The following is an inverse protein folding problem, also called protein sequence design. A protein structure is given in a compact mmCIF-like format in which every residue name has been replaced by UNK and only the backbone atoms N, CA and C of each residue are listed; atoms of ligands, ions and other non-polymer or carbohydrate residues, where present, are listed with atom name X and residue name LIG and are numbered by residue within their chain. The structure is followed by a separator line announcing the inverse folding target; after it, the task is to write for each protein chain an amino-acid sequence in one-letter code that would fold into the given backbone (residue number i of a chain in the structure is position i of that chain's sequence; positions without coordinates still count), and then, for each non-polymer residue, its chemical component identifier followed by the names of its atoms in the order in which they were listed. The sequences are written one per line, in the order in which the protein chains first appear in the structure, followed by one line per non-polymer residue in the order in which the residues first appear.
data_IF_847189049479
#
_entry.id   IF_847189049479
#
_cell.length_a   1.000
_cell.length_b   1.000
_cell.length_c   1.000
_cell.angle_alpha   90.00
_cell.angle_beta   90.00
_cell.angle_gamma   90.00
#
_symmetry.space_group_name_H-M   'P 1'
#
loop_
_entity.id
_entity.type
_entity.pdbx_description
1 polymer ?
#
# COMPACT_ATOMS: atom_id res chain seq x y z
N UNK A 1 22.87 29.28 10.47
CA UNK A 1 22.02 29.51 9.59
C UNK A 1 22.11 28.35 8.33
N UNK A 2 23.28 28.36 8.20
CA UNK A 2 23.19 26.99 7.07
C UNK A 2 22.35 25.58 7.63
N UNK A 3 22.28 25.11 9.02
CA UNK A 3 21.81 23.77 9.29
C UNK A 3 20.12 24.12 9.29
N UNK A 4 19.84 25.34 9.55
CA UNK A 4 17.96 25.54 9.31
C UNK A 4 17.74 25.48 7.76
N UNK A 5 18.56 25.96 6.77
CA UNK A 5 18.68 26.03 5.69
C UNK A 5 18.24 24.27 4.73
N UNK A 6 18.84 23.74 5.24
CA UNK A 6 19.36 22.37 5.15
C UNK A 6 18.06 21.17 5.42
N UNK A 7 17.99 21.19 6.61
CA UNK A 7 16.90 20.94 7.63
C UNK A 7 15.09 21.43 6.52
N UNK A 8 14.98 22.51 6.34
CA UNK A 8 13.92 22.52 4.95
C UNK A 8 14.11 22.13 4.23
N UNK A 9 15.28 22.23 3.38
CA UNK A 9 15.50 21.91 2.06
C UNK A 9 14.70 19.96 2.39
N UNK A 10 15.83 19.81 3.24
CA UNK A 10 15.38 18.00 3.46
C UNK A 10 13.61 17.93 3.84
N UNK A 11 13.09 18.55 4.52
CA UNK A 11 11.27 18.53 4.65
C UNK A 11 10.63 19.15 3.38
N UNK A 12 11.24 20.25 2.44
CA UNK A 12 10.21 20.39 1.13
C UNK A 12 10.58 19.01 0.64
N UNK A 13 11.64 18.70 0.27
CA UNK A 13 12.23 17.31 -0.79
C UNK A 13 10.96 15.93 0.00
N UNK A 14 10.63 15.89 1.43
CA UNK A 14 9.60 15.02 2.00
C UNK A 14 8.53 15.04 1.57
N UNK A 15 8.13 16.45 1.59
CA UNK A 15 6.46 17.07 1.27
C UNK A 15 6.39 16.62 -0.50
N UNK A 16 7.44 16.84 -0.98
CA UNK A 16 7.32 16.69 -2.41
C UNK A 16 7.10 15.23 -2.82
N UNK A 17 8.66 14.49 -2.06
CA UNK A 17 7.95 12.89 -2.02
C UNK A 17 6.63 12.38 -1.75
N UNK A 18 5.98 12.86 -0.45
CA UNK A 18 4.95 12.48 -0.42
C UNK A 18 3.89 12.23 -0.99
N UNK A 19 3.71 13.90 -1.36
CA UNK A 19 2.54 14.36 -2.68
C UNK A 19 2.75 13.17 -3.58
N UNK A 20 4.01 13.12 -4.01
CA UNK A 20 4.02 12.57 -5.55
C UNK A 20 3.56 11.19 -4.62
N UNK A 21 3.73 10.21 -3.63
CA UNK A 21 3.69 8.95 -3.18
C UNK A 21 1.95 9.23 -3.02
N UNK A 22 1.60 10.21 -2.94
CA UNK A 22 -0.73 10.38 -2.51
C UNK A 22 -0.96 10.29 -3.49
N UNK A 23 0.03 10.75 -4.50
CA UNK A 23 -0.70 10.92 -5.65
C UNK A 23 -1.25 9.38 -6.83
N UNK A 24 0.23 9.04 -6.14
CA UNK A 24 0.50 7.52 -6.87
C UNK A 24 -0.38 6.50 -6.22
N UNK A 25 -0.31 6.57 -4.90
CA UNK A 25 -1.36 5.71 -4.13
C UNK A 25 -3.06 5.94 -4.61
N UNK A 26 -3.52 7.32 -4.81
CA UNK A 26 -4.67 7.48 -5.62
C UNK A 26 -5.06 6.57 -6.69
N UNK A 27 -4.24 6.76 -7.62
CA UNK A 27 -3.94 6.27 -9.34
C UNK A 27 -3.93 4.48 -9.14
N UNK A 28 -3.06 4.34 -8.28
CA UNK A 28 -2.24 2.99 -8.83
C UNK A 28 -2.37 1.70 -7.65
N UNK A 29 -2.03 2.62 -6.30
CA UNK A 29 -1.92 1.96 -5.07
C UNK A 29 -0.22 1.49 -4.48
N UNK A 30 0.28 2.30 -5.11
CA UNK A 30 1.79 2.40 -5.15
C UNK A 30 2.49 3.08 -4.50
N UNK A 31 1.77 3.95 -3.71
CA UNK A 31 2.53 5.54 -3.13
C UNK A 31 3.93 5.37 -2.25
N UNK A 32 3.82 4.11 -1.34
CA UNK A 32 5.39 3.77 -0.52
C UNK A 32 5.91 2.83 -1.01
N UNK A 33 5.82 2.47 -2.49
CA UNK A 33 7.11 2.23 -3.59
C UNK A 33 8.03 3.28 -3.73
N UNK A 34 7.66 4.80 -3.45
CA UNK A 34 7.75 6.17 -4.15
C UNK A 34 8.38 6.79 -2.63
N UNK A 35 8.19 6.68 -1.82
CA UNK A 35 8.00 7.32 -0.56
C UNK A 35 9.10 6.67 0.40
N UNK A 36 8.82 5.65 -0.07
CA UNK A 36 10.15 4.45 0.88
C UNK A 36 11.72 4.86 0.95
N UNK A 37 11.69 5.11 -0.71
CA UNK A 37 13.32 4.84 -1.05
C UNK A 37 13.55 6.03 -1.10
N UNK A 38 12.69 7.24 -1.14
CA UNK A 38 13.21 8.92 -1.22
C UNK A 38 13.46 9.07 0.71
N UNK A 39 12.81 8.99 1.85
CA UNK A 39 12.98 8.89 2.82
C UNK A 39 14.09 7.94 3.19
N UNK A 40 15.05 7.07 2.85
CA UNK A 40 15.97 6.47 2.59
C UNK A 40 17.48 7.15 2.09
N UNK A 41 17.10 7.80 0.90
CA UNK A 41 17.74 8.74 0.24
C UNK A 41 18.22 9.95 0.94
N UNK A 42 17.49 10.73 1.77
CA UNK A 42 17.75 11.62 2.63
C UNK A 42 18.01 11.13 3.73
N UNK A 43 18.67 9.62 4.28
CA UNK A 43 19.69 9.31 5.18
C UNK A 43 18.80 8.86 6.58
N UNK A 44 17.20 8.85 6.77
CA UNK A 44 16.52 8.39 7.46
C UNK A 44 16.66 6.77 7.73
N UNK A 45 17.10 6.85 9.02
CA UNK A 45 17.33 4.69 9.10
C UNK A 45 16.04 3.84 8.24
N UNK A 46 15.85 2.75 8.02
CA UNK A 46 15.24 2.08 7.38
C UNK A 46 13.69 1.96 8.31
N UNK A 47 14.21 1.39 9.04
CA UNK A 47 13.09 1.09 10.36
C UNK A 47 12.38 2.36 10.37
N UNK A 48 13.06 3.54 11.12
CA UNK A 48 12.10 4.90 11.08
C UNK A 48 11.55 5.41 9.82
N UNK A 49 11.90 4.81 8.73
CA UNK A 49 11.22 5.14 7.62
C UNK A 49 9.85 4.22 7.19
N UNK A 50 10.09 3.30 7.22
CA UNK A 50 8.84 2.40 7.37
C UNK A 50 7.56 2.75 8.77
N UNK A 51 8.47 2.44 9.94
CA UNK A 51 7.42 3.20 11.01
C UNK A 51 6.61 4.77 10.65
N UNK A 52 7.25 5.85 9.84
CA UNK A 52 7.07 7.25 9.90
C UNK A 52 6.02 7.00 8.65
N UNK A 53 6.33 6.47 7.84
CA UNK A 53 5.47 6.46 6.51
C UNK A 53 3.98 6.21 6.77
N UNK A 54 4.46 4.81 7.37
CA UNK A 54 2.86 3.83 7.74
C UNK A 54 2.08 4.90 8.46
N UNK A 55 2.64 5.56 9.62
CA UNK A 55 1.93 6.68 10.73
C UNK A 55 1.35 7.81 9.68
N UNK A 56 2.33 8.19 8.95
CA UNK A 56 1.99 9.35 8.03
C UNK A 56 0.70 9.59 6.92
N UNK A 57 0.94 8.13 5.94
CA UNK A 57 -0.14 8.22 4.83
C UNK A 57 -1.75 7.28 5.58
N UNK A 58 -1.33 6.66 7.20
CA UNK A 58 -3.03 6.13 7.41
C UNK A 58 -3.95 7.19 7.60
N UNK A 59 -3.95 8.59 7.76
CA UNK A 59 -5.08 9.23 7.85
C UNK A 59 -5.40 9.79 6.71
N UNK A 60 -4.87 9.45 5.37
CA UNK A 60 -4.93 10.10 4.72
C UNK A 60 -5.99 9.00 3.82
N UNK A 61 -5.51 7.49 4.45
CA UNK A 61 -6.22 6.52 3.65
C UNK A 61 -7.36 6.15 4.53
N UNK A 62 -7.72 6.87 5.77
CA UNK A 62 -8.59 6.80 6.41
C UNK A 62 -9.71 7.82 5.73
N UNK A 63 -9.40 9.00 5.86
CA UNK A 63 -10.41 10.08 4.95
C UNK A 63 -11.06 9.50 3.59
N UNK A 64 -10.09 8.99 3.06
CA UNK A 64 -10.46 8.34 1.32
C UNK A 64 -11.43 7.39 1.17
N UNK A 65 -11.55 6.82 2.64
CA UNK A 65 -12.75 5.65 2.71
C UNK A 65 -13.72 5.89 3.42
N UNK A 66 -13.73 7.20 4.43
CA UNK A 66 -15.38 7.49 5.00
C UNK A 66 -15.91 8.34 4.01
N UNK A 67 -14.66 9.48 2.77
CA UNK A 67 -15.27 10.14 1.83
C UNK A 67 -16.20 9.28 0.90
N UNK A 68 -15.79 7.90 0.77
CA UNK A 68 -16.77 6.94 -0.37
C UNK A 68 -16.88 6.15 0.57
N UNK A 69 -18.23 5.92 1.17
CA UNK A 69 -19.01 4.71 1.93
C UNK A 69 -19.41 3.68 1.15
N UNK A 70 -19.78 4.58 -0.59
CA UNK A 70 -20.14 3.82 -1.56
C UNK A 70 -19.12 2.31 -2.29
N UNK A 71 -17.76 2.46 -1.84
CA UNK A 71 -16.88 1.85 -2.00
C UNK A 71 -17.12 -0.13 -1.64
N UNK A 72 -18.18 -0.36 -0.50
CA UNK A 72 -18.45 -1.10 -0.05
C UNK A 72 -19.37 -1.74 -0.24
N UNK A 73 -20.23 -0.96 -0.98
CA UNK A 73 -21.62 -1.48 -1.40
C UNK A 73 -21.65 -2.75 -1.96
N UNK A 74 -22.63 -4.29 -1.68
CA UNK A 74 -22.05 -5.77 -1.96
C UNK A 74 -21.32 -6.10 -1.44
N UNK A 75 -20.21 -5.74 -0.58
CA UNK A 75 -18.68 -6.72 -0.16
C UNK A 75 -19.16 -6.45 1.31
N UNK A 76 -19.83 -5.81 1.69
CA UNK A 76 -19.82 -5.40 3.88
C UNK A 76 -19.38 -6.86 4.38
N UNK A 77 -20.12 -7.80 4.13
CA UNK A 77 -20.14 -9.42 4.98
C UNK A 77 -18.90 -9.39 4.90
N UNK A 78 -17.81 -9.14 3.57
CA UNK A 78 -16.57 -9.94 3.51
C UNK A 78 -15.27 -8.89 4.21
N UNK A 79 -15.77 -7.50 4.00
CA UNK A 79 -15.37 -6.84 4.46
C UNK A 79 -15.17 -6.82 6.33
N UNK A 80 -16.16 -7.15 7.03
CA UNK A 80 -16.51 -6.80 8.20
C UNK A 80 -15.71 -8.52 8.55
N UNK A 81 -15.87 -9.64 8.12
CA UNK A 81 -14.93 -10.73 7.94
C UNK A 81 -13.07 -10.56 7.87
N UNK A 82 -13.04 -10.00 7.09
CA UNK A 82 -11.47 -9.73 6.85
C UNK A 82 -10.98 -8.07 7.85
N UNK A 83 -11.70 -8.14 8.86
CA UNK A 83 -11.51 -6.74 9.42
C UNK A 83 -10.54 -7.64 10.23
N UNK A 84 -11.22 -8.63 11.08
CA UNK A 84 -10.53 -9.32 12.21
C UNK A 84 -8.84 -9.84 11.84
N UNK A 85 -8.86 -10.62 10.77
CA UNK A 85 -7.73 -11.04 10.10
C UNK A 85 -6.31 -10.49 9.88
N UNK A 86 -6.89 -9.00 9.32
CA UNK A 86 -6.36 -8.03 8.83
C UNK A 86 -6.00 -7.05 9.82
N UNK A 87 -6.48 -6.67 11.07
CA UNK A 87 -6.19 -6.11 12.25
C UNK A 87 -5.44 -6.81 13.08
N UNK A 88 -5.46 -8.25 13.39
CA UNK A 88 -4.58 -9.67 14.16
C UNK A 88 -3.06 -9.52 13.14
N UNK A 89 -3.63 -9.76 11.79
CA UNK A 89 -2.18 -9.76 11.20
C UNK A 89 -1.05 -8.16 10.86
N UNK A 90 -2.03 -7.65 11.26
CA UNK A 90 -1.39 -5.72 11.12
C UNK A 90 -0.48 -5.68 12.26
N UNK A 91 -1.17 -6.00 13.96
CA UNK A 91 -0.35 -5.91 14.62
C UNK A 91 0.47 -6.82 14.60
N UNK A 92 0.53 -8.38 14.37
CA UNK A 92 1.62 -9.29 14.58
C UNK A 92 2.81 -9.01 13.68
N UNK A 93 2.26 -8.57 12.10
CA UNK A 93 3.64 -8.07 12.03
C UNK A 93 4.41 -6.53 12.03
N UNK A 94 3.38 -5.73 12.59
CA UNK A 94 3.91 -4.59 13.43
C UNK A 94 5.07 -4.79 14.32
N UNK A 95 4.51 -5.51 15.46
CA UNK A 95 5.14 -6.54 16.37
C UNK A 95 6.66 -7.08 16.04
N UNK A 96 6.71 -7.58 15.03
CA UNK A 96 7.48 -8.19 14.06
C UNK A 96 8.44 -7.69 13.38
N UNK A 97 8.23 -6.39 13.36
CA UNK A 97 8.79 -5.31 12.88
C UNK A 97 9.65 -4.60 13.62
N UNK A 98 8.91 -4.60 15.13
CA UNK A 98 9.74 -3.94 16.28
C UNK A 98 10.64 -4.78 17.15
N UNK A 99 10.46 -5.89 16.83
CA UNK A 99 11.50 -7.11 17.11
C UNK A 99 12.95 -6.93 16.02
N UNK A 100 12.26 -7.04 14.82
CA UNK A 100 13.58 -7.57 14.15
C UNK A 100 14.70 -6.04 14.04
N UNK A 101 16.18 -6.70 13.93
CA UNK A 101 17.03 -5.99 14.17
C UNK A 101 17.21 -4.64 13.49
N UNK A 102 17.88 -3.95 13.33
CA UNK A 102 18.28 -2.64 12.40
C UNK A 102 19.30 -2.93 10.80
N UNK A 103 19.95 -4.02 11.70
CA UNK A 103 20.88 -4.19 11.06
C UNK A 103 19.69 -5.70 9.59
N UNK A 104 19.41 -6.52 10.77
CA UNK A 104 18.72 -7.23 9.63
C UNK A 104 17.33 -6.74 8.74
N UNK A 105 16.81 -5.72 9.05
CA UNK A 105 15.81 -5.23 8.40
C UNK A 105 16.57 -4.42 7.10
N UNK A 106 17.46 -4.07 7.38
CA UNK A 106 18.00 -2.84 6.58
C UNK A 106 18.85 -3.76 5.06
N UNK A 107 19.19 -5.40 5.35
CA UNK A 107 19.18 -6.24 4.62
C UNK A 107 18.35 -6.36 4.21
N UNK A 108 17.28 -6.96 4.79
CA UNK A 108 15.70 -7.01 4.00
C UNK A 108 14.76 -6.30 3.05
N UNK A 109 15.50 -5.35 3.14
CA UNK A 109 14.40 -3.56 2.66
C UNK A 109 14.82 -4.18 0.77
N UNK A 110 16.21 -4.13 0.23
CA UNK A 110 16.37 -4.46 -1.07
C UNK A 110 14.96 -5.31 -1.77
N UNK A 111 15.13 -6.46 -0.72
CA UNK A 111 14.22 -7.51 -1.30
C UNK A 111 12.94 -6.94 -1.25
N UNK A 112 12.46 -6.60 0.25
CA UNK A 112 11.22 -5.91 -0.27
C UNK A 112 10.63 -5.05 -0.95
N UNK A 113 11.71 -4.25 -1.52
CA UNK A 113 11.25 -2.78 -2.79
C UNK A 113 11.31 -3.77 -4.07
N UNK A 114 12.39 -4.42 -4.11
CA UNK A 114 12.09 -5.10 -5.55
C UNK A 114 11.12 -6.34 -5.50
N UNK A 115 10.80 -6.82 -4.74
CA UNK A 115 9.54 -7.89 -4.59
C UNK A 115 8.31 -7.15 -4.91
N UNK A 116 8.10 -6.29 -3.77
CA UNK A 116 6.78 -5.05 -4.08
C UNK A 116 6.32 -4.36 -5.13
N UNK A 117 8.04 -4.02 -5.85
CA UNK A 117 7.83 -3.52 -7.56
C UNK A 117 7.78 -4.82 -8.14
N UNK A 118 7.88 -6.08 -8.02
CA UNK A 118 7.91 -6.85 -9.17
C UNK A 118 5.98 -7.59 -9.15
N UNK A 119 6.01 -7.28 -7.94
CA UNK A 119 4.27 -8.04 -7.84
C UNK A 119 3.28 -6.62 -8.66
N UNK A 120 4.07 -5.61 -8.18
CA UNK A 120 3.02 -4.18 -8.97
C UNK A 120 3.26 -4.16 -10.27
N UNK A 121 4.23 -4.36 -11.09
CA UNK A 121 4.54 -5.12 -12.19
C UNK A 121 4.03 -6.29 -12.84
N UNK A 122 3.45 -7.17 -12.32
CA UNK A 122 3.06 -8.25 -12.86
C UNK A 122 1.35 -7.79 -11.96
N UNK A 123 0.85 -7.23 -11.48
CA UNK A 123 -0.50 -6.55 -10.86
C UNK A 123 -1.48 -7.04 -12.12
N UNK A 124 -1.26 -6.11 -13.40
CA UNK A 124 -1.93 -5.82 -14.57
C UNK A 124 -1.84 -7.46 -15.09
N UNK A 125 -1.07 -7.53 -16.19
CA UNK A 125 -1.15 -9.11 -17.28
C UNK A 125 -1.13 -9.93 -15.69
N UNK A 126 -1.02 -10.39 -14.91
CA UNK A 126 -1.84 -11.35 -14.13
C UNK A 126 -3.52 -11.18 -14.18
N UNK A 127 -4.07 -9.87 -13.64
CA UNK A 127 -5.24 -9.74 -14.02
C UNK A 127 -5.90 -9.79 -15.07
N UNK A 128 -5.40 -9.54 -16.33
CA UNK A 128 -5.72 -9.67 -17.26
C UNK A 128 -5.88 -11.01 -17.74
N UNK A 129 -4.76 -11.88 -17.67
CA UNK A 129 -4.38 -13.62 -17.82
C UNK A 129 -5.75 -13.93 -16.90
N UNK A 130 -6.04 -13.46 -15.89
CA UNK A 130 -7.65 -14.26 -14.86
C UNK A 130 -8.32 -13.79 -15.92
N UNK A 131 -8.86 -12.90 -16.50
CA UNK A 131 -9.97 -12.57 -17.41
C UNK A 131 -10.08 -12.95 -18.21
N UNK A 132 -8.95 -13.54 -19.16
CA UNK A 132 -8.66 -13.65 -20.68
C UNK A 132 -8.96 -15.47 -20.44
N UNK A 133 -8.71 -16.44 -19.37
CA UNK A 133 -8.12 -17.71 -19.21
C UNK A 133 -9.93 -17.58 -18.48
N UNK A 134 -10.81 -17.17 -17.91
CA UNK A 134 -12.29 -17.29 -17.44
C UNK A 134 -13.46 -17.36 -18.45
N UNK A 135 -13.75 -17.78 -18.28
CA UNK A 135 -15.27 -18.31 -19.09
C UNK A 135 -16.01 -16.98 -19.39
N UNK A 136 -16.59 -16.22 -19.99
CA UNK A 136 -17.25 -14.96 -20.69
C UNK A 136 -17.87 -14.71 -19.44
N UNK A 137 -17.88 -13.34 -19.22
CA UNK A 137 -18.37 -12.52 -17.97
C UNK A 137 -19.71 -12.45 -18.51
N UNK A 138 -20.70 -12.74 -17.79
CA UNK A 138 -22.25 -12.61 -17.99
C UNK A 138 -22.37 -11.26 -18.47
N UNK A 139 -22.59 -10.50 -18.99
CA UNK A 139 -23.57 -9.41 -19.58
C UNK A 139 -23.98 -8.50 -18.55
N UNK A 140 -23.57 -7.59 -17.77
CA UNK A 140 -24.89 -6.94 -17.09
C UNK A 140 -25.70 -6.84 -17.46
N UNK A 141 -26.78 -7.77 -16.44
CA UNK A 141 -28.05 -7.70 -16.35
C UNK A 141 -28.05 -9.33 -16.82
N UNK A 142 -27.52 -10.33 -16.70
CA UNK A 142 -28.02 -11.94 -16.70
C UNK A 142 -27.73 -12.33 -15.55
N UNK A 143 -29.24 -12.56 -15.23
CA UNK A 143 -29.88 -13.59 -13.64
C UNK A 143 -28.79 -14.89 -13.66
N UNK A 144 -28.50 -15.58 -14.80
CA UNK A 144 -28.02 -16.70 -14.68
C UNK A 144 -26.09 -16.56 -14.68
N UNK A 145 -25.30 -15.63 -13.91
CA UNK A 145 -24.22 -16.24 -14.17
C UNK A 145 -23.47 -16.90 -12.75
N UNK A 146 -22.56 -17.29 -12.49
CA UNK A 146 -22.26 -17.95 -11.46
C UNK A 146 -22.52 -17.17 -9.96
N UNK A 147 -23.04 -17.59 -9.01
CA UNK A 147 -23.15 -16.87 -8.01
C UNK A 147 -22.04 -16.12 -7.79
N UNK A 148 -22.40 -14.55 -7.33
CA UNK A 148 -21.73 -13.79 -7.05
C UNK A 148 -20.47 -14.11 -5.52
N UNK A 149 -19.45 -14.13 -5.61
CA UNK A 149 -18.97 -14.94 -4.44
C UNK A 149 -18.73 -13.62 -3.30
N UNK A 150 -19.39 -12.60 -3.53
CA UNK A 150 -19.60 -11.72 -2.72
C UNK A 150 -20.79 -12.03 -1.28
N UNK A 151 -21.34 -12.48 -2.16
CA UNK A 151 -22.85 -13.19 -1.34
C UNK A 151 -22.33 -14.66 -0.81
N UNK A 152 -21.78 -15.56 -0.61
CA UNK A 152 -20.81 -16.38 0.26
C UNK A 152 -20.07 -16.10 1.08
N UNK A 153 -20.43 -16.07 2.33
CA UNK A 153 -19.17 -16.05 3.07
C UNK A 153 -17.74 -16.30 2.77
N UNK A 154 -16.75 -15.83 3.38
CA UNK A 154 -15.03 -15.74 2.97
C UNK A 154 -14.84 -16.94 3.32
N UNK A 155 -14.09 -17.91 2.36
CA UNK A 155 -13.84 -19.87 2.92
C UNK A 155 -12.92 -19.55 3.53
N UNK A 156 -12.31 -20.47 4.92
CA UNK A 156 -11.09 -20.43 5.63
C UNK A 156 -9.95 -20.25 4.99
N UNK A 157 -9.30 -20.24 3.66
CA UNK A 157 -8.08 -20.21 3.08
C UNK A 157 -8.08 -18.44 2.70
N UNK A 158 -8.96 -18.18 2.10
CA UNK A 158 -9.42 -16.96 2.34
C UNK A 158 -8.79 -15.87 3.52
N UNK A 159 -9.49 -16.09 4.27
CA UNK A 159 -9.07 -15.91 5.98
C UNK A 159 -7.60 -16.20 6.06
N UNK A 160 -7.06 -17.04 6.17
CA UNK A 160 -5.77 -17.38 6.44
C UNK A 160 -4.82 -16.41 5.33
N UNK A 161 -5.44 -16.47 3.52
CA UNK A 161 -4.17 -15.65 3.25
C UNK A 161 -4.67 -14.23 3.43
N UNK A 162 -5.75 -13.71 3.95
CA UNK A 162 -5.86 -12.38 4.24
C UNK A 162 -5.08 -11.79 5.46
N UNK A 163 -4.58 -12.71 6.31
CA UNK A 163 -4.26 -13.00 7.70
C UNK A 163 -2.11 -12.85 7.39
N UNK A 164 -2.00 -13.81 6.32
CA UNK A 164 -0.57 -14.06 5.67
C UNK A 164 -0.33 -12.35 5.14
N UNK A 165 -1.04 -11.54 4.83
CA UNK A 165 -1.00 -10.51 3.68
C UNK A 165 -0.99 -9.35 4.62
N UNK A 166 -2.00 -9.56 5.47
CA UNK A 166 -1.69 -8.52 6.81
C UNK A 166 -0.22 -8.53 7.91
N UNK A 167 -0.12 -9.37 7.62
CA UNK A 167 1.13 -10.18 8.68
C UNK A 167 2.13 -9.17 7.86
N UNK A 168 2.47 -9.74 6.54
CA UNK A 168 3.04 -8.93 5.62
C UNK A 168 2.92 -7.57 5.56
N UNK A 169 1.72 -7.27 5.53
CA UNK A 169 1.24 -5.19 5.47
C UNK A 169 1.44 -4.42 6.60
N UNK A 170 1.33 -5.50 8.04
CA UNK A 170 1.95 -5.04 9.09
C UNK A 170 3.58 -4.37 8.98
N UNK A 171 4.33 -5.44 8.81
CA UNK A 171 5.75 -5.50 8.65
C UNK A 171 6.08 -4.32 7.88
N UNK A 172 5.88 -4.58 6.52
CA UNK A 172 6.29 -3.47 5.35
C UNK A 172 5.39 -2.46 4.88
N UNK A 173 4.11 -2.84 4.75
CA UNK A 173 3.05 -2.05 3.99
C UNK A 173 2.82 -2.17 2.51
N UNK A 174 3.97 -2.08 2.07
CA UNK A 174 4.59 -1.73 0.30
C UNK A 174 3.65 -2.89 -0.49
N UNK A 175 2.89 -2.72 -1.34
CA UNK A 175 2.32 -3.67 -2.03
C UNK A 175 1.35 -5.11 -1.88
N UNK A 176 0.59 -4.26 -0.40
CA UNK A 176 -0.19 -5.24 0.34
C UNK A 176 -1.55 -5.48 -0.49
N UNK A 177 -1.98 -3.71 -1.25
CA UNK A 177 -3.02 -3.93 -2.15
C UNK A 177 -2.98 -4.60 -3.34
N UNK A 178 -1.78 -5.02 -3.72
CA UNK A 178 -1.76 -6.15 -4.95
C UNK A 178 -1.85 -7.52 -4.37
N UNK A 179 -1.26 -7.69 -3.16
CA UNK A 179 -1.42 -9.33 -2.76
C UNK A 179 -2.92 -9.74 -2.70
N UNK A 180 -4.21 -8.42 -2.16
CA UNK A 180 -5.42 -8.93 -2.07
C UNK A 180 -5.86 -8.70 -2.96
N UNK A 181 -5.60 -7.85 -4.11
CA UNK A 181 -6.55 -7.69 -5.52
C UNK A 181 -5.92 -9.04 -6.24
N UNK A 182 -4.40 -9.90 -6.05
CA UNK A 182 -4.54 -10.96 -6.64
C UNK A 182 -5.49 -12.11 -6.45
N UNK A 183 -5.64 -12.04 -4.80
CA UNK A 183 -6.24 -13.47 -4.34
C UNK A 183 -7.65 -13.40 -4.03
N UNK A 184 -8.13 -11.87 -4.08
CA UNK A 184 -9.37 -11.67 -4.66
C UNK A 184 -9.57 -12.11 -6.12
N UNK A 185 -8.67 -11.83 -7.19
CA UNK A 185 -9.06 -12.10 -8.75
C UNK A 185 -9.36 -14.00 -8.58
N UNK A 186 -8.06 -14.52 -7.74
CA UNK A 186 -8.18 -16.02 -7.72
C UNK A 186 -9.53 -16.62 -6.70
N UNK A 187 -10.17 -15.74 -5.94
CA UNK A 187 -11.26 -16.36 -5.07
C UNK A 187 -12.59 -15.75 -6.11
N UNK A 188 -12.41 -15.05 -7.48
CA UNK A 188 -13.46 -15.20 -8.56
C UNK A 188 -14.21 -14.27 -8.27
N UNK A 189 -13.87 -13.06 -7.52
CA UNK A 189 -14.17 -11.81 -7.53
C UNK A 189 -14.15 -10.54 -8.90
N UNK A 190 -14.77 -10.33 -9.89
CA UNK A 190 -15.15 -9.85 -11.14
C UNK A 190 -14.75 -8.61 -11.18
N UNK A 191 -15.91 -8.05 -10.30
CA UNK A 191 -16.31 -6.21 -9.99
C UNK A 191 -14.63 -6.05 -9.21
N UNK A 192 -14.35 -4.73 -10.10
CA UNK A 192 -13.22 -4.47 -9.91
C UNK A 192 -13.22 -3.26 -8.84
N UNK A 193 -14.61 -2.46 -8.32
CA UNK A 193 -15.15 -1.28 -7.41
C UNK A 193 -15.08 -2.12 -6.45
N UNK A 194 -15.92 -3.60 -6.20
CA UNK A 194 -15.71 -4.48 -4.74
C UNK A 194 -14.38 -4.47 -4.09
N UNK A 195 -13.26 -5.37 -5.72
CA UNK A 195 -12.33 -5.98 -5.05
C UNK A 195 -11.40 -4.76 -4.37
N UNK A 196 -11.49 -3.07 -5.43
CA UNK A 196 -10.76 -1.45 -4.64
C UNK A 196 -11.24 -1.94 -3.24
N UNK A 197 -12.62 -1.80 -3.16
CA UNK A 197 -13.42 -1.35 -1.98
C UNK A 197 -12.94 -2.68 -0.50
N UNK A 198 -12.59 -3.66 -0.98
CA UNK A 198 -11.90 -4.81 0.37
C UNK A 198 -10.17 -4.54 0.31
N UNK A 199 -10.44 -4.33 -0.76
CA UNK A 199 -8.34 -4.16 -0.60
C UNK A 199 -8.41 -2.84 0.07
N UNK A 200 -8.76 -1.78 -0.22
CA UNK A 200 -8.74 -0.56 0.78
C UNK A 200 -9.32 -0.68 2.02
N UNK A 201 -10.45 -1.23 1.94
CA UNK A 201 -10.62 -1.99 3.83
C UNK A 201 -9.71 -2.42 4.42
N UNK A 202 -9.20 -3.39 3.79
CA UNK A 202 -8.50 -4.23 4.92
C UNK A 202 -7.07 -3.70 4.82
N UNK A 203 -6.39 -3.10 3.87
CA UNK A 203 -5.55 -2.17 3.72
C UNK A 203 -5.51 -0.85 5.19
N UNK A 204 -6.47 -0.17 4.71
CA UNK A 204 -7.03 0.57 6.33
C UNK A 204 -7.20 -0.19 7.53
N UNK A 205 -7.17 -1.61 7.99
CA UNK A 205 -7.62 -2.21 9.40
C UNK A 205 -5.93 -2.41 9.47
N UNK A 206 -5.23 -3.29 8.41
CA UNK A 206 -3.90 -3.59 8.36
C UNK A 206 -3.23 -2.54 9.18
N UNK A 207 -2.76 -0.81 8.38
CA UNK A 207 -2.19 0.00 8.69
C UNK A 207 -2.77 0.92 9.63
N UNK A 208 -4.21 0.54 10.15
CA UNK A 208 -4.38 1.30 11.71
C UNK A 208 -3.58 0.79 12.65
N UNK A 209 -3.48 -0.85 12.58
CA UNK A 209 -2.82 -1.53 13.99
C UNK A 209 -1.21 -1.55 13.63
N UNK A 210 -0.74 -1.28 12.25
CA UNK A 210 0.59 -0.74 12.44
C UNK A 210 1.22 0.36 12.58
N UNK A 211 -0.04 1.49 12.50
CA UNK A 211 0.30 3.04 12.33
C UNK A 211 -0.11 3.33 14.33
N UNK A 212 -0.68 2.67 14.75
CA UNK A 212 -1.15 2.85 16.50
C UNK A 212 0.40 2.08 17.18
N UNK A 213 0.80 0.81 16.63
CA UNK A 213 1.83 0.00 17.02
C UNK A 213 2.95 0.91 17.11
N UNK A 214 3.83 1.62 15.93
CA UNK A 214 4.40 2.22 15.53
C UNK A 214 4.73 3.96 16.40
N UNK A 215 3.53 4.20 16.29
CA UNK A 215 3.23 5.67 16.87
C UNK A 215 4.08 5.75 18.46
N UNK A 216 3.51 4.48 19.33
CA UNK A 216 3.92 4.01 20.54
C UNK A 216 5.08 3.67 20.31
N UNK A 217 5.83 3.20 19.84
CA UNK A 217 6.84 2.32 19.11
C UNK A 217 8.91 3.16 19.71
N UNK A 218 8.42 4.72 19.65
CA UNK A 218 9.67 5.49 19.46
C UNK A 218 10.00 5.37 18.16
N UNK A 219 9.82 4.95 17.54
CA UNK A 219 10.87 4.74 16.36
C UNK A 219 10.22 5.90 15.07
N UNK A 220 9.07 7.10 15.26
CA UNK A 220 8.74 7.13 14.33
C UNK A 220 9.08 8.95 14.47
N UNK A 221 9.63 9.82 13.08
CA UNK A 221 10.03 10.86 12.98
C UNK A 221 8.58 11.72 13.09
N UNK A 222 8.24 12.15 13.96
CA UNK A 222 6.89 13.35 14.13
C UNK A 222 7.19 14.29 12.93
N UNK A 223 8.21 15.12 13.19
CA UNK A 223 8.26 16.13 12.16
C UNK A 223 8.22 15.63 10.78
N UNK A 224 8.56 14.84 10.24
CA UNK A 224 8.47 13.92 8.76
C UNK A 224 7.72 13.51 8.65
N UNK A 225 6.81 13.06 9.66
CA UNK A 225 5.48 12.26 9.69
C UNK A 225 4.59 13.11 9.44
N UNK A 226 4.29 14.48 10.36
CA UNK A 226 3.19 15.52 9.95
C UNK A 226 3.80 16.22 8.48
N UNK A 227 4.47 16.30 7.93
CA UNK A 227 5.46 16.92 6.84
C UNK A 227 4.89 15.92 5.79
N UNK A 228 4.89 14.87 5.56
CA UNK A 228 4.49 13.68 4.92
C UNK A 228 3.19 13.74 5.05
N UNK A 229 2.43 13.51 6.16
CA UNK A 229 0.93 13.62 5.95
C UNK A 229 0.39 14.86 5.66
N UNK A 230 0.52 16.16 5.43
CA UNK A 230 0.37 17.13 4.98
C UNK A 230 0.78 17.11 2.72
N UNK A 231 1.96 16.55 2.79
CA UNK A 231 2.11 16.18 1.29
C UNK A 231 1.28 15.33 0.91
N UNK A 232 1.03 14.43 1.44
CA UNK A 232 -0.04 13.05 1.39
C UNK A 232 -1.39 13.37 0.91
N UNK A 233 -1.85 14.61 1.74
CA UNK A 233 -3.24 14.72 1.86
C UNK A 233 -3.15 15.68 0.20
N UNK A 234 -2.38 16.71 0.29
CA UNK A 234 -2.39 17.56 -0.69
C UNK A 234 -2.16 16.67 -2.29
N UNK A 235 -1.78 16.12 -2.16
CA UNK A 235 -0.89 15.50 -3.55
C UNK A 235 -1.89 14.11 -3.91
N UNK A 236 -2.59 13.42 -2.46
CA UNK A 236 -3.65 12.94 -3.03
C UNK A 236 -5.20 13.41 -3.81
N UNK A 237 -5.20 14.23 -2.83
CA UNK A 237 -6.12 15.25 -3.34
C UNK A 237 -6.14 15.74 -4.34
N UNK A 238 -4.79 16.49 -5.11
CA UNK A 238 -4.55 17.23 -6.34
C UNK A 238 -4.55 16.51 -7.03
N UNK A 239 -3.09 15.35 -7.21
CA UNK A 239 -3.29 14.36 -7.56
C UNK A 239 -4.12 13.76 -8.27
N UNK A 240 -5.11 13.05 -7.57
CA UNK A 240 -6.73 13.07 -8.34
C UNK A 240 -7.37 13.75 -9.32
N UNK A 241 -7.16 15.13 -9.26
CA UNK A 241 -7.80 15.65 -10.26
C UNK A 241 -6.37 16.27 -12.06
N UNK A 242 -5.15 15.89 -11.15
CA UNK A 242 -4.51 16.43 -12.33
C UNK A 242 -4.08 14.94 -12.67
N UNK A 243 -3.88 13.75 -12.08
CA UNK A 243 -3.34 12.62 -13.12
C UNK A 243 -4.60 11.96 -13.28
N UNK A 244 -6.09 12.09 -13.48
CA UNK A 244 -6.53 12.18 -14.24
C UNK A 244 -6.46 12.78 -16.20
N UNK A 245 -5.39 13.34 -15.88
CA UNK A 245 -5.00 14.14 -17.46
C UNK A 245 -3.46 13.21 -17.68
N UNK A 246 -2.83 12.28 -16.84
CA UNK A 246 -1.72 11.72 -17.13
C UNK A 246 -2.43 10.67 -17.42
N UNK A 247 -1.27 10.05 -18.41
CA UNK A 247 -1.46 8.46 -19.04
C UNK A 247 -1.41 7.39 -17.64
N UNK A 248 -2.29 6.76 -16.99
CA UNK A 248 -2.24 5.58 -16.15
C UNK A 248 -0.81 4.43 -16.03
N UNK A 249 -0.16 4.71 -17.36
CA UNK A 249 0.91 3.73 -17.61
C UNK A 249 1.94 4.42 -17.57
N UNK A 250 2.29 5.94 -18.07
CA UNK A 250 3.35 6.19 -17.53
C UNK A 250 3.42 6.64 -15.92
N UNK A 251 2.72 7.30 -15.11
CA UNK A 251 2.61 6.69 -14.28
C UNK A 251 3.39 5.75 -13.21
N UNK A 252 2.81 4.79 -14.09
CA UNK A 252 2.85 3.09 -13.84
C UNK A 252 4.56 2.56 -13.90
N UNK A 253 4.81 3.19 -15.12
CA UNK A 253 6.12 2.82 -15.38
C UNK A 253 7.47 3.53 -14.61
N UNK A 254 6.75 5.13 -14.20
CA UNK A 254 7.61 5.61 -13.58
C UNK A 254 7.98 5.19 -11.96
N UNK A 255 6.86 4.42 -11.34
CA UNK A 255 6.44 3.64 -10.46
C UNK A 255 7.71 2.70 -10.41
N UNK A 256 7.72 1.61 -11.72
CA UNK A 256 8.61 0.32 -11.75
C UNK A 256 9.83 0.90 -11.86
N UNK A 257 10.25 1.86 -12.20
CA UNK A 257 11.57 2.52 -12.65
C UNK A 257 12.25 2.87 -11.34
N UNK A 258 11.57 4.10 -10.57
CA UNK A 258 11.80 4.13 -9.22
C UNK A 258 11.89 3.18 -8.21
N UNK A 259 11.01 2.13 -8.04
CA UNK A 259 11.22 1.05 -7.46
C UNK A 259 12.56 0.09 -7.50
N UNK A 260 12.62 -0.31 -9.08
CA UNK A 260 13.75 -1.39 -9.58
C UNK A 260 15.22 -0.49 -9.38
N UNK A 261 15.09 0.80 -9.88
CA UNK A 261 16.45 1.71 -9.72
C UNK A 261 16.92 2.16 -8.22
N UNK A 262 15.90 2.03 -6.92
CA UNK A 262 16.11 2.09 -6.21
C UNK A 262 16.44 0.80 -5.11
N UNK A 263 15.75 -0.68 -5.62
CA UNK A 263 16.07 -1.74 -5.21
C UNK A 263 17.60 -1.81 -5.70
N UNK A 264 17.90 -1.68 -6.65
CA UNK A 264 19.26 -1.69 -6.93
C UNK A 264 20.14 -0.93 -6.54
N UNK A 265 20.07 0.39 -5.96
CA UNK A 265 20.99 1.39 -5.28
C UNK A 265 20.61 0.85 -4.04
N UNK A 266 20.34 0.27 -3.38
CA UNK A 266 20.27 -0.24 -1.88
C UNK A 266 20.95 -1.52 -1.83
N UNK A 267 20.69 -2.61 -2.69
CA UNK A 267 21.59 -3.52 -2.92
C UNK A 267 23.38 -3.03 -3.53
N UNK A 268 23.62 -2.20 -3.73
CA UNK A 268 24.71 -1.70 -4.21
C UNK A 268 25.36 -0.57 -3.49
N UNK A 269 24.72 0.80 -2.92
CA UNK A 269 24.85 1.23 -2.32
C UNK A 269 25.34 1.84 -0.77
N UNK A 270 24.66 0.44 -0.19
CA UNK A 270 24.97 0.41 1.30
C UNK A 270 25.82 -0.60 1.59
N UNK A 271 26.78 -1.63 0.82
CA UNK A 271 27.42 -2.51 0.84
C UNK A 271 29.56 -2.00 0.95
N UNK A 272 29.06 -0.35 1.14
CA UNK A 272 30.82 0.15 1.14
C UNK A 272 30.78 1.14 2.60
#
# INVERSE_FOLDING_TARGET
MAPQAAELTRLALIVVAAAAGGAVNSIAGGGTLLTFPALLGLGIPALTANATSTVALWPGAAGSMLGYPGELRGARAWALRFAMPSLAGGLLGALLLLVTPADRFDALVPWLVVGATTLFLVQRPAMQWVRAHRPHPPSEGAEDGPPDPARRPPPANAIAYQFLVAVYGGYFGAGIGILMLAALGFMGFTNIHRMNGLKNWGGLCINFMAAVTFAFSGLVDWPVALAMAIGAAVGGYGGSRLAQRVRQERVRQAIILIGFGSGIWLFFGRGG
#
